data_IF_865463212677
#
_entry.id   IF_865463212677
#
_cell.length_a   1.000
_cell.length_b   1.000
_cell.length_c   1.000
_cell.angle_alpha   90.00
_cell.angle_beta   90.00
_cell.angle_gamma   90.00
#
_symmetry.space_group_name_H-M   'P 1'
#
loop_
_entity.id
_entity.type
_entity.pdbx_description
1 polymer ?
#
# COMPACT_ATOMS: atom_id res chain seq x y z
N UNK A 1 14.31 9.89 21.38
CA UNK A 1 13.20 9.30 19.39
C UNK A 1 14.12 8.75 19.05
N UNK A 2 13.71 7.55 18.57
CA UNK A 2 14.44 6.41 17.61
C UNK A 2 14.63 7.49 16.15
N UNK A 3 15.60 7.43 15.52
CA UNK A 3 15.59 7.45 14.46
C UNK A 3 15.01 7.20 13.39
N UNK A 4 13.88 7.80 12.38
CA UNK A 4 13.10 7.49 11.55
C UNK A 4 14.27 6.67 10.45
N UNK A 5 14.16 5.44 10.03
CA UNK A 5 14.82 5.08 8.77
C UNK A 5 14.25 5.46 7.30
N UNK A 6 15.26 6.00 6.60
CA UNK A 6 14.58 6.09 5.15
C UNK A 6 14.67 4.39 4.56
N UNK A 7 14.50 4.62 3.48
CA UNK A 7 14.04 3.26 2.73
C UNK A 7 15.72 3.11 2.00
N UNK A 8 16.17 4.19 1.78
CA UNK A 8 17.42 4.36 1.41
C UNK A 8 18.51 3.69 2.46
N UNK A 9 18.19 4.16 3.41
CA UNK A 9 19.77 3.93 4.89
C UNK A 9 18.80 1.82 4.86
N UNK A 10 17.71 1.65 4.49
CA UNK A 10 17.51 0.18 4.45
C UNK A 10 18.24 -0.47 3.51
N UNK A 11 17.75 -0.08 2.26
CA UNK A 11 18.52 -0.62 1.29
C UNK A 11 19.84 -0.91 0.94
N UNK A 12 20.94 0.62 1.54
CA UNK A 12 21.91 0.53 1.66
C UNK A 12 22.97 -0.56 2.52
N UNK A 13 21.73 -0.93 3.86
CA UNK A 13 22.35 -1.95 4.53
C UNK A 13 21.92 -3.04 4.08
N UNK A 14 20.79 -3.50 3.31
CA UNK A 14 21.02 -4.66 2.24
C UNK A 14 22.22 -5.04 1.44
N UNK A 15 21.90 -4.11 0.97
CA UNK A 15 23.54 -4.44 -0.92
C UNK A 15 24.44 -4.98 0.71
N UNK A 16 24.85 -3.53 1.35
CA UNK A 16 26.34 -4.14 2.29
C UNK A 16 26.26 -5.27 3.18
N UNK A 17 24.93 -6.05 3.47
CA UNK A 17 24.60 -7.55 3.96
C UNK A 17 25.10 -8.56 3.02
N UNK A 18 24.44 -8.33 1.64
CA UNK A 18 24.77 -9.09 0.28
C UNK A 18 26.11 -9.46 0.10
N UNK A 19 26.83 -8.22 -0.17
CA UNK A 19 27.94 -7.87 -0.30
C UNK A 19 29.62 -8.47 1.11
N UNK A 20 28.49 -9.11 1.94
CA UNK A 20 29.50 -9.13 3.04
C UNK A 20 30.21 -8.03 3.53
N UNK A 21 29.30 -7.05 3.94
CA UNK A 21 30.00 -5.78 4.51
C UNK A 21 30.76 -5.27 3.37
N UNK A 22 31.27 -5.39 2.51
CA UNK A 22 32.36 -5.06 1.19
C UNK A 22 31.51 -4.02 0.29
N UNK A 23 32.35 -3.05 0.18
CA UNK A 23 31.31 -1.93 -0.85
C UNK A 23 31.63 -2.87 -2.09
N UNK A 24 30.82 -3.59 -2.55
CA UNK A 24 31.41 -4.31 -4.25
C UNK A 24 30.00 -3.55 -5.03
N UNK A 25 30.29 -3.26 -6.11
CA UNK A 25 29.60 -3.37 -6.76
C UNK A 25 28.85 -4.11 -8.18
N UNK A 26 29.20 -5.37 -7.13
CA UNK A 26 28.69 -6.00 -7.97
C UNK A 26 26.80 -6.61 -7.89
N UNK A 27 26.34 -6.19 -6.51
CA UNK A 27 25.27 -5.76 -6.18
C UNK A 27 24.49 -4.99 -6.06
N UNK A 28 24.07 -3.92 -6.98
CA UNK A 28 23.65 -2.39 -7.31
C UNK A 28 22.15 -2.90 -7.43
N UNK A 29 21.42 -2.20 -6.98
CA UNK A 29 20.17 -1.76 -7.10
C UNK A 29 19.47 -1.03 -7.27
N UNK A 30 18.84 -0.53 -8.91
CA UNK A 30 18.22 0.46 -9.30
C UNK A 30 17.26 0.95 -8.27
N UNK A 31 16.76 2.09 -8.22
CA UNK A 31 15.95 2.81 -7.57
C UNK A 31 14.85 2.43 -8.09
N UNK A 32 14.23 2.40 -8.68
CA UNK A 32 12.65 1.10 -9.63
C UNK A 32 12.73 0.02 -8.97
N UNK A 33 14.09 -0.50 -9.20
CA UNK A 33 14.15 -2.30 -8.45
C UNK A 33 13.62 -1.98 -7.10
N UNK A 34 14.56 -1.46 -6.38
CA UNK A 34 14.53 -1.27 -4.80
C UNK A 34 13.28 -0.92 -4.63
N UNK A 35 12.65 -0.27 -5.00
CA UNK A 35 11.30 0.37 -4.97
C UNK A 35 9.97 -0.65 -5.32
N UNK A 36 10.35 -1.85 -6.07
CA UNK A 36 9.80 -2.68 -6.33
C UNK A 36 9.96 -3.72 -5.34
N UNK A 37 11.05 -4.16 -5.24
CA UNK A 37 11.33 -5.07 -4.03
C UNK A 37 10.33 -5.06 -2.56
N UNK A 38 10.77 -3.70 -2.37
CA UNK A 38 10.06 -2.99 -0.89
C UNK A 38 8.78 -2.76 -1.09
N UNK A 39 8.13 -2.80 -1.57
CA UNK A 39 6.71 -2.92 -2.19
C UNK A 39 5.85 -3.78 -2.31
N UNK A 40 6.94 -4.74 -2.41
CA UNK A 40 6.81 -5.80 -2.45
C UNK A 40 6.82 -7.00 -1.09
N UNK A 41 7.61 -7.04 -0.07
CA UNK A 41 8.12 -7.18 0.92
C UNK A 41 7.10 -6.36 1.72
N UNK A 42 6.34 -5.16 1.84
CA UNK A 42 5.89 -4.34 2.44
C UNK A 42 4.75 -5.21 2.62
N UNK A 43 3.86 -5.70 0.91
CA UNK A 43 2.37 -6.45 1.11
C UNK A 43 3.03 -7.31 1.24
N UNK A 44 3.68 -8.32 1.37
CA UNK A 44 3.98 -9.84 2.13
C UNK A 44 4.20 -9.58 3.48
N UNK A 45 4.72 -8.64 3.83
CA UNK A 45 4.97 -8.55 5.79
C UNK A 45 3.32 -7.77 6.26
N UNK A 46 2.54 -6.89 5.81
CA UNK A 46 1.02 -6.85 6.41
C UNK A 46 0.45 -7.69 5.87
N UNK A 47 0.50 -8.32 4.95
CA UNK A 47 -0.29 -9.71 4.54
C UNK A 47 -0.26 -10.93 5.74
N UNK A 48 0.83 -11.19 6.14
CA UNK A 48 0.97 -11.71 6.89
C UNK A 48 1.10 -11.82 7.91
N UNK A 49 1.34 -10.31 8.52
CA UNK A 49 0.33 -9.45 10.27
C UNK A 49 -0.94 -10.21 9.52
N UNK A 50 -1.88 -10.31 9.54
CA UNK A 50 -3.25 -10.12 9.13
C UNK A 50 -3.55 -11.61 9.25
N UNK A 51 -3.11 -12.44 8.58
CA UNK A 51 -3.00 -13.48 8.80
C UNK A 51 -2.66 -14.37 9.96
N UNK A 52 -2.00 -13.76 11.08
CA UNK A 52 -1.49 -14.00 11.39
C UNK A 52 -2.27 -13.57 12.80
N UNK A 53 -2.79 -12.20 12.58
CA UNK A 53 -3.84 -11.98 13.64
C UNK A 53 -5.22 -12.85 13.47
N UNK A 54 -5.60 -13.40 12.60
CA UNK A 54 -6.75 -14.07 12.00
C UNK A 54 -6.29 -15.56 12.72
N UNK A 55 -5.17 -15.78 12.62
CA UNK A 55 -5.12 -17.41 13.29
C UNK A 55 -5.45 -17.35 15.01
N UNK A 56 -4.47 -16.21 15.63
CA UNK A 56 -5.15 -16.44 17.05
C UNK A 56 -6.49 -15.43 17.46
N UNK A 57 -7.03 -14.72 16.56
CA UNK A 57 -8.07 -13.83 17.26
C UNK A 57 -9.22 -14.69 16.61
N UNK A 58 -9.06 -15.55 15.32
CA UNK A 58 -10.49 -15.77 15.01
C UNK A 58 -11.03 -15.58 13.66
N UNK A 59 -10.62 -14.31 13.56
CA UNK A 59 -10.79 -13.03 12.26
C UNK A 59 -9.54 -12.08 12.03
N UNK A 60 -10.10 -11.72 10.55
CA UNK A 60 -9.32 -10.74 10.17
C UNK A 60 -8.92 -9.50 10.74
N UNK A 61 -7.63 -8.84 11.96
CA UNK A 61 -7.50 -7.78 11.59
C UNK A 61 -6.35 -7.22 11.56
N UNK A 62 -6.26 -5.76 11.03
CA UNK A 62 -5.10 -4.92 10.61
C UNK A 62 -4.41 -4.55 12.26
N UNK A 63 -3.41 -5.08 12.38
CA UNK A 63 -2.65 -4.13 13.80
C UNK A 63 -2.57 -2.76 13.84
N UNK A 64 -3.32 -1.73 14.73
CA UNK A 64 -3.17 -0.71 14.95
C UNK A 64 -1.80 0.28 14.13
N UNK A 65 -0.56 -0.78 14.47
CA UNK A 65 0.58 0.18 14.52
C UNK A 65 0.99 -0.07 12.55
N UNK A 66 -0.08 -0.80 11.83
CA UNK A 66 0.24 -0.70 10.58
C UNK A 66 -0.87 0.17 10.27
N UNK A 67 -1.53 0.48 11.02
CA UNK A 67 -2.44 1.73 10.01
C UNK A 67 -2.51 2.97 10.28
N UNK A 68 -1.74 4.51 9.14
CA UNK A 68 -2.46 5.52 8.91
C UNK A 68 -3.27 6.13 8.81
N UNK A 69 -3.43 7.22 8.96
CA UNK A 69 -4.61 8.23 9.61
C UNK A 69 -4.14 9.37 8.50
N UNK A 70 -5.09 9.45 7.87
CA UNK A 70 -4.78 10.96 6.68
C UNK A 70 -5.90 11.84 6.28
N UNK A 71 -5.79 13.09 6.58
CA UNK A 71 -6.90 13.87 6.61
C UNK A 71 -7.14 14.19 5.13
N UNK A 72 -8.42 14.14 4.62
CA UNK A 72 -8.44 14.24 3.10
C UNK A 72 -8.37 15.85 2.59
N UNK A 73 -8.25 16.09 1.57
CA UNK A 73 -8.14 17.43 0.72
C UNK A 73 -10.10 17.80 0.76
N UNK A 74 -9.73 19.31 0.73
CA UNK A 74 -11.42 19.48 0.92
C UNK A 74 -11.91 18.90 -0.40
N UNK A 75 -13.36 18.41 -0.09
CA UNK A 75 -14.13 17.47 -0.67
C UNK A 75 -14.66 18.28 -2.58
N UNK A 76 -14.59 18.33 -3.07
CA UNK A 76 -15.04 18.84 -4.39
C UNK A 76 -16.18 18.05 -5.04
N UNK A 77 -17.30 18.53 -5.37
CA UNK A 77 -18.36 18.21 -6.46
C UNK A 77 -18.13 17.83 -7.98
N UNK A 78 -18.34 16.74 -8.34
CA UNK A 78 -18.27 16.33 -10.02
C UNK A 78 -19.36 17.13 -10.64
N UNK A 79 -19.11 17.90 -11.29
CA UNK A 79 -20.25 18.77 -12.78
C UNK A 79 -20.99 17.76 -13.11
N UNK A 80 -20.74 16.52 -13.93
CA UNK A 80 -21.55 15.36 -14.09
C UNK A 80 -22.28 14.45 -13.96
N UNK A 81 -21.61 13.55 -12.79
CA UNK A 81 -22.07 12.86 -11.78
C UNK A 81 -22.97 13.06 -10.48
N UNK A 82 -22.57 14.77 -9.60
CA UNK A 82 -22.81 15.19 -8.88
C UNK A 82 -22.51 14.17 -7.54
N UNK A 83 -21.89 13.28 -7.68
CA UNK A 83 -20.65 12.69 -6.42
C UNK A 83 -19.63 13.38 -6.21
N UNK A 84 -19.23 13.14 -4.63
CA UNK A 84 -18.36 14.48 -4.43
C UNK A 84 -17.36 13.59 -3.87
N UNK A 85 -15.59 14.20 -4.19
CA UNK A 85 -14.68 13.29 -3.96
C UNK A 85 -13.32 14.19 -3.57
N UNK A 86 -12.46 13.59 -3.55
CA UNK A 86 -11.63 14.14 -2.72
C UNK A 86 -9.86 13.11 -3.20
N UNK A 87 -8.82 13.92 -3.63
CA UNK A 87 -7.86 13.07 -3.90
C UNK A 87 -7.64 12.58 -2.82
N UNK A 88 -6.83 11.18 -2.77
CA UNK A 88 -5.86 10.52 -2.11
C UNK A 88 -4.80 11.37 -1.53
N UNK A 89 -4.34 11.36 -0.70
CA UNK A 89 -2.93 12.00 -0.15
C UNK A 89 -1.57 11.40 -0.19
N UNK A 90 -2.10 9.94 -0.52
CA UNK A 90 -0.49 9.16 -1.37
C UNK A 90 -1.67 7.83 -1.60
N UNK A 91 -0.48 7.33 -2.67
CA UNK A 91 -1.02 6.12 -2.64
C UNK A 91 -1.00 4.68 -1.91
N UNK A 92 -2.61 4.10 -1.95
CA UNK A 92 -1.96 3.13 -0.79
C UNK A 92 -1.40 2.14 -0.91
N UNK A 93 -0.73 1.42 -0.69
CA UNK A 93 -0.06 -0.05 -0.86
C UNK A 93 -1.46 -1.40 -1.38
N UNK A 94 -1.22 -1.49 -2.20
CA UNK A 94 -1.91 -2.58 -2.99
C UNK A 94 -1.88 -4.08 -2.19
N UNK A 95 -2.83 -4.08 -1.47
CA UNK A 95 -3.30 -5.15 -0.60
C UNK A 95 -4.09 -6.24 -1.58
N UNK A 96 -3.98 -7.80 -0.89
CA UNK A 96 -5.42 -8.58 -1.95
C UNK A 96 -6.43 -8.35 -1.36
N UNK A 97 -8.06 -8.77 -1.41
CA UNK A 97 -9.06 -8.53 -0.99
C UNK A 97 -9.52 -7.39 -0.78
N UNK A 98 -8.67 -6.08 -1.11
CA UNK A 98 -9.00 -4.94 -1.06
C UNK A 98 -9.17 -4.59 0.69
N UNK A 99 -7.65 -4.96 1.45
CA UNK A 99 -7.29 -4.76 2.48
C UNK A 99 -6.00 -3.20 2.31
N UNK A 100 -6.33 -2.35 1.56
CA UNK A 100 -5.82 -2.00 1.36
C UNK A 100 -6.20 -0.14 1.45
N UNK A 101 -7.11 -0.10 1.89
CA UNK A 101 -7.96 1.14 2.83
C UNK A 101 -8.46 0.01 4.05
N UNK A 102 -8.63 0.64 5.01
CA UNK A 102 -9.22 0.15 6.03
C UNK A 102 -10.61 0.98 6.37
N UNK A 103 -10.69 2.19 7.22
CA UNK A 103 -11.53 3.12 7.54
C UNK A 103 -11.60 4.33 6.29
N UNK A 104 -12.66 4.81 6.49
CA UNK A 104 -12.84 5.94 6.01
C UNK A 104 -14.16 6.73 6.62
N UNK A 105 -14.26 7.71 7.39
CA UNK A 105 -15.03 8.57 8.11
C UNK A 105 -15.09 9.95 7.95
N UNK A 106 -15.98 11.10 8.07
CA UNK A 106 -16.23 12.07 8.67
C UNK A 106 -16.15 12.50 9.98
N UNK A 107 -15.51 13.68 10.58
CA UNK A 107 -15.34 13.93 11.35
C UNK A 107 -16.81 14.70 12.16
N UNK A 108 -17.11 14.07 13.14
CA UNK A 108 -18.44 14.55 13.88
C UNK A 108 -18.17 15.92 14.82
N UNK A 109 -18.79 16.94 14.32
CA UNK A 109 -18.26 18.50 15.05
C UNK A 109 -19.01 18.27 16.36
N UNK A 110 -19.84 17.41 16.75
CA UNK A 110 -20.59 17.44 18.02
C UNK A 110 -20.21 16.38 19.01
N UNK A 111 -19.61 14.75 18.68
CA UNK A 111 -19.40 14.41 19.62
C UNK A 111 -17.98 13.60 19.51
N UNK A 112 -16.99 14.10 18.54
CA UNK A 112 -15.89 13.60 18.33
C UNK A 112 -15.65 12.31 17.75
N UNK A 113 -16.79 11.72 17.85
CA UNK A 113 -17.06 10.29 16.93
C UNK A 113 -17.51 10.64 15.25
N UNK A 114 -16.17 9.71 14.61
CA UNK A 114 -16.63 9.78 13.13
C UNK A 114 -17.88 9.06 12.16
N UNK A 115 -18.26 10.16 11.45
CA UNK A 115 -19.48 9.22 10.84
C UNK A 115 -18.67 8.15 9.66
N UNK A 116 -18.72 6.92 9.86
CA UNK A 116 -17.83 5.80 9.16
C UNK A 116 -18.84 6.30 7.54
N UNK A 117 -17.98 5.52 6.76
CA UNK A 117 -18.80 5.54 4.74
C UNK A 117 -18.50 3.95 4.61
N UNK A 118 -20.02 3.66 4.22
CA UNK A 118 -19.84 2.37 3.80
C UNK A 118 -18.69 1.99 2.72
N UNK A 119 -18.31 1.10 2.50
CA UNK A 119 -17.17 1.26 1.48
C UNK A 119 -17.65 0.52 0.41
N UNK A 120 -18.01 0.57 -0.97
CA UNK A 120 -18.60 -0.22 -1.84
C UNK A 120 -17.38 -0.32 -2.75
N UNK A 121 -17.24 -1.36 -3.34
CA UNK A 121 -16.69 -1.99 -4.99
C UNK A 121 -16.99 -0.98 -6.37
N UNK A 122 -16.44 0.11 -6.87
CA UNK A 122 -16.78 0.60 -7.69
C UNK A 122 -17.67 0.22 -9.13
N UNK A 123 -17.40 -1.45 -8.87
CA UNK A 123 -18.16 -1.81 -10.43
C UNK A 123 -19.65 -2.26 -9.55
N UNK A 124 -19.83 -1.99 -8.19
CA UNK A 124 -21.52 -2.57 -7.78
C UNK A 124 -22.08 -1.08 -7.67
N UNK A 125 -21.77 0.45 -8.11
CA UNK A 125 -22.36 1.82 -7.96
C UNK A 125 -23.52 2.06 -8.37
N UNK A 126 -23.60 1.57 -9.96
CA UNK A 126 -24.44 1.64 -10.71
C UNK A 126 -25.72 0.37 -10.28
N UNK A 127 -25.76 -0.63 -9.58
CA UNK A 127 -26.54 -1.76 -9.23
C UNK A 127 -27.52 -1.31 -7.52
N UNK A 128 -26.39 -0.64 -7.05
CA UNK A 128 -26.81 0.16 -5.65
C UNK A 128 -27.28 1.51 -5.58
N UNK A 129 -27.41 2.27 -6.76
CA UNK A 129 -27.85 3.61 -6.87
C UNK A 129 -29.10 3.76 -6.24
N UNK A 130 -30.35 2.46 -6.01
CA UNK A 130 -31.43 2.59 -5.81
C UNK A 130 -31.94 2.02 -4.37
N UNK A 131 -30.57 1.60 -4.22
CA UNK A 131 -31.06 1.09 -2.65
C UNK A 131 -31.01 2.33 -1.24
N UNK A 132 -31.66 2.22 -1.39
CA UNK A 132 -32.09 2.96 0.19
C UNK A 132 -30.92 2.90 0.69
N UNK A 133 -29.85 3.75 1.31
CA UNK A 133 -29.50 3.62 2.35
C UNK A 133 -30.49 4.84 3.70
N UNK A 134 -30.99 3.98 4.30
CA UNK A 134 -31.64 4.46 5.62
C UNK A 134 -30.97 5.96 6.23
N UNK A 135 -29.46 5.69 6.24
CA UNK A 135 -28.95 6.44 6.96
C UNK A 135 -27.39 6.58 6.11
N UNK A 136 -26.31 7.81 6.06
CA UNK A 136 -24.69 7.23 5.53
C UNK A 136 -24.50 8.05 4.51
N UNK A 137 -23.45 8.00 4.32
CA UNK A 137 -22.39 8.15 3.11
C UNK A 137 -22.18 6.85 2.67
N UNK A 138 -21.65 6.56 1.40
CA UNK A 138 -20.97 5.61 0.70
C UNK A 138 -19.70 6.09 0.00
N UNK A 139 -18.51 5.27 0.20
CA UNK A 139 -17.36 6.04 -0.70
C UNK A 139 -16.89 4.59 -0.99
N UNK A 140 -15.98 4.73 -2.50
CA UNK A 140 -15.41 3.76 -3.41
C UNK A 140 -14.22 4.63 -3.95
N UNK A 141 -13.26 3.64 -4.37
CA UNK A 141 -11.99 4.24 -4.56
C UNK A 141 -11.31 3.87 -6.08
N UNK A 142 -11.51 5.01 -6.77
CA UNK A 142 -10.99 5.02 -8.34
C UNK A 142 -10.43 6.33 -8.80
N UNK A 143 -9.29 5.82 -10.04
CA UNK A 143 -8.70 6.97 -10.43
C UNK A 143 -7.90 7.82 -9.47
N UNK A 144 -7.34 6.79 -7.89
CA UNK A 144 -6.30 8.07 -7.50
C UNK A 144 -7.65 9.09 -6.74
N UNK A 145 -8.82 9.02 -6.74
CA UNK A 145 -9.24 9.41 -5.99
C UNK A 145 -10.22 8.44 -4.81
N UNK A 146 -11.20 9.07 -3.63
CA UNK A 146 -12.07 8.49 -2.82
C UNK A 146 -13.12 9.51 -3.76
N UNK A 147 -14.24 9.16 -3.76
CA UNK A 147 -15.38 8.84 -4.23
C UNK A 147 -16.92 9.01 -3.15
N UNK A 148 -17.26 9.98 -2.79
CA UNK A 148 -18.54 9.67 -2.29
C UNK A 148 -19.88 9.92 -2.37
N UNK A 149 -20.96 9.45 -2.04
CA UNK A 149 -22.12 9.34 -2.61
C UNK A 149 -23.58 9.45 -1.26
N UNK A 150 -23.66 10.51 -0.84
CA UNK A 150 -24.80 10.91 0.39
C UNK A 150 -26.26 10.27 0.30
N UNK A 151 -26.41 9.93 1.43
CA UNK A 151 -28.08 9.77 0.98
C UNK A 151 -28.54 10.85 1.07
N UNK A 152 -29.78 10.93 0.09
CA UNK A 152 -31.03 11.77 -0.31
C UNK A 152 -30.22 13.24 -0.50
N UNK A 153 -29.32 13.34 -1.37
CA UNK A 153 -28.49 14.59 -1.97
C UNK A 153 -28.32 15.31 -0.83
N UNK A 154 -27.59 15.18 0.45
CA UNK A 154 -27.17 15.80 1.35
C UNK A 154 -25.87 16.42 0.74
N UNK A 155 -25.69 18.02 0.87
CA UNK A 155 -24.26 18.38 0.90
C UNK A 155 -23.25 17.57 1.92
N UNK A 156 -22.13 17.60 1.39
CA UNK A 156 -20.78 17.59 2.06
C UNK A 156 -20.03 18.53 2.05
N UNK A 157 -20.33 19.75 1.23
CA UNK A 157 -19.40 20.58 1.56
C UNK A 157 -19.05 21.08 2.99
N UNK A 158 -17.83 21.24 2.82
CA UNK A 158 -16.85 21.99 4.11
C UNK A 158 -17.29 20.42 5.27
N UNK A 159 -17.48 19.50 5.11
CA UNK A 159 -16.86 18.51 5.62
C UNK A 159 -15.53 17.92 5.45
N UNK A 160 -15.01 17.53 6.84
CA UNK A 160 -13.93 16.82 6.84
C UNK A 160 -13.52 15.30 6.83
N UNK A 161 -12.91 14.58 6.07
CA UNK A 161 -12.97 13.10 5.91
C UNK A 161 -11.68 12.37 6.11
N UNK A 162 -12.01 11.65 7.04
CA UNK A 162 -10.54 10.67 7.35
C UNK A 162 -10.32 10.00 6.42
N UNK A 163 -9.40 8.98 5.81
CA UNK A 163 -9.18 8.12 5.57
C UNK A 163 -7.95 6.83 6.12
N UNK A 164 -8.33 5.61 6.80
CA UNK A 164 -7.29 4.44 7.24
C UNK A 164 -7.18 3.98 6.26
N UNK A 165 -5.70 3.89 5.83
CA UNK A 165 -4.78 2.67 5.26
C UNK A 165 -3.68 2.13 5.82
N UNK A 166 -3.76 0.80 5.59
CA UNK A 166 -2.10 -0.31 6.00
C UNK A 166 -0.92 0.32 5.17
N UNK A 167 0.02 1.67 5.97
CA UNK A 167 1.26 1.86 5.01
C UNK A 167 0.62 2.48 3.61
N UNK A 168 1.56 2.97 3.42
CA UNK A 168 1.14 4.11 1.86
C UNK A 168 2.61 3.20 1.06
N UNK A 169 2.05 3.28 -0.33
CA UNK A 169 3.58 2.75 -1.32
C UNK A 169 4.23 3.81 -1.15
N UNK A 170 6.03 3.09 -1.05
CA UNK A 170 6.90 3.42 -1.14
C UNK A 170 7.04 3.94 -2.52
N UNK A 171 7.42 5.87 -2.39
CA UNK A 171 7.52 5.80 -4.17
C UNK A 171 8.78 6.75 -4.15
N UNK A 172 9.18 7.15 -2.97
CA UNK A 172 10.85 7.65 -2.81
C UNK A 172 11.63 6.73 -1.96
N UNK A 173 12.70 6.66 -2.42
CA UNK A 173 13.63 5.88 -1.56
C UNK A 173 14.08 7.17 -0.06
N UNK A 174 13.87 8.00 -0.25
CA UNK A 174 14.22 8.86 0.45
C UNK A 174 12.87 9.22 1.65
N UNK A 175 12.29 8.73 1.22
CA UNK A 175 10.77 8.98 2.19
C UNK A 175 11.04 8.02 3.39
N UNK A 176 10.48 8.34 4.72
CA UNK A 176 10.90 7.65 6.05
C UNK A 176 10.00 6.24 6.00
N UNK A 177 10.53 5.69 6.84
CA UNK A 177 9.82 4.80 6.96
C UNK A 177 8.68 4.53 8.16
N UNK A 178 7.42 4.48 7.72
CA UNK A 178 6.45 4.66 9.25
C UNK A 178 5.76 3.09 9.38
N UNK A 179 6.83 2.15 9.95
CA UNK A 179 6.35 0.87 9.95
C UNK A 179 7.22 0.66 11.37
N UNK A 180 6.70 -0.39 12.77
CA UNK A 180 7.31 -1.02 13.39
C UNK A 180 8.62 -1.64 12.76
N UNK A 181 9.31 -1.78 13.75
CA UNK A 181 10.97 -2.38 13.67
C UNK A 181 10.80 -3.87 13.11
N UNK A 182 10.17 -4.58 13.61
CA UNK A 182 9.67 -6.19 13.57
C UNK A 182 9.08 -6.16 11.98
N UNK A 183 8.00 -4.89 11.84
CA UNK A 183 7.56 -5.03 9.87
C UNK A 183 9.15 -4.66 9.54
N UNK A 184 10.06 -3.71 9.41
CA UNK A 184 10.90 -3.49 8.89
C UNK A 184 12.30 -4.10 9.13
N UNK A 185 12.40 -4.96 9.97
CA UNK A 185 13.05 -5.99 9.77
C UNK A 185 12.79 -7.45 9.44
N UNK A 186 11.47 -7.74 8.79
CA UNK A 186 10.55 -8.91 8.06
C UNK A 186 11.16 -8.40 6.47
N UNK A 187 10.96 -7.03 6.19
CA UNK A 187 10.82 -6.13 5.06
C UNK A 187 12.48 -6.94 4.20
N UNK A 188 13.52 -6.40 5.29
CA UNK A 188 14.99 -6.57 4.84
C UNK A 188 14.99 -8.25 4.66
N UNK A 189 14.43 -8.98 5.36
CA UNK A 189 14.85 -10.48 5.33
C UNK A 189 14.38 -10.71 3.75
N UNK A 190 13.04 -10.53 3.98
CA UNK A 190 12.35 -10.67 2.39
C UNK A 190 13.25 -9.97 1.36
N UNK A 191 13.32 -8.86 1.52
CA UNK A 191 14.08 -8.38 -0.02
C UNK A 191 15.68 -8.89 0.05
N UNK A 192 16.19 -9.36 1.01
CA UNK A 192 17.71 -10.05 0.87
C UNK A 192 17.18 -11.14 0.59
N UNK A 193 16.29 -12.38 0.67
CA UNK A 193 16.14 -13.49 0.18
C UNK A 193 15.90 -13.75 -1.58
N UNK A 194 14.70 -12.44 -1.56
CA UNK A 194 14.70 -12.25 -3.30
C UNK A 194 15.66 -11.97 -3.82
N UNK A 195 17.02 -11.06 -3.57
CA UNK A 195 18.47 -11.07 -4.12
C UNK A 195 19.41 -12.04 -4.16
N UNK A 196 18.98 -13.06 -3.37
CA UNK A 196 20.07 -14.33 -2.99
C UNK A 196 19.28 -15.02 -4.14
N UNK A 197 18.32 -15.54 -4.16
CA UNK A 197 17.36 -15.79 -5.32
C UNK A 197 17.94 -16.23 -6.62
N UNK A 198 17.99 -14.15 -7.11
CA UNK A 198 18.44 -13.72 -8.22
C UNK A 198 19.68 -14.02 -8.35
N UNK A 199 20.58 -13.73 -7.40
CA UNK A 199 21.98 -14.11 -7.90
C UNK A 199 22.42 -15.48 -7.85
N UNK A 200 21.56 -16.39 -7.14
CA UNK A 200 22.11 -17.69 -7.59
C UNK A 200 20.94 -18.29 -8.97
N UNK A 201 20.71 -17.78 -9.70
CA UNK A 201 20.29 -18.28 -11.12
C UNK A 201 21.33 -18.04 -11.64
N UNK A 202 21.66 -19.28 -11.94
CA UNK A 202 22.75 -19.66 -12.96
C UNK A 202 23.05 -18.70 -14.29
N UNK A 203 23.53 -17.87 -14.84
CA UNK A 203 23.46 -16.92 -15.74
C UNK A 203 23.66 -17.68 -17.05
N UNK A 204 24.17 -19.36 -16.64
CA UNK A 204 24.64 -19.94 -17.92
C UNK A 204 23.38 -20.54 -18.77
N UNK A 205 22.60 -20.46 -18.60
CA UNK A 205 21.40 -20.79 -19.45
C UNK A 205 21.19 -20.06 -20.67
N UNK A 206 21.71 -19.02 -20.88
CA UNK A 206 21.78 -18.38 -22.03
C UNK A 206 22.69 -18.07 -23.11
N UNK A 207 24.25 -18.79 -22.42
CA UNK A 207 25.32 -19.14 -23.56
C UNK A 207 25.24 -20.67 -24.32
N UNK A 208 25.15 -21.52 -23.30
CA UNK A 208 25.14 -22.70 -24.02
C UNK A 208 23.95 -22.86 -25.62
N UNK A 209 23.19 -22.48 -25.59
CA UNK A 209 22.64 -22.24 -27.08
C UNK A 209 23.46 -21.25 -27.96
N UNK A 210 24.27 -20.41 -27.86
CA UNK A 210 24.83 -19.78 -28.93
C UNK A 210 26.20 -20.75 -29.61
N UNK A 211 26.84 -21.74 -28.57
CA UNK A 211 27.72 -22.21 -28.83
C UNK A 211 27.30 -23.69 -29.83
N UNK A 212 26.36 -23.99 -30.05
CA UNK A 212 26.06 -25.62 -30.18
C UNK A 212 25.66 -25.27 -32.14
N UNK A 213 25.57 -23.85 -32.42
CA UNK A 213 25.11 -23.56 -33.65
C UNK A 213 26.72 -23.44 -34.84
N UNK A 214 27.72 -24.14 -34.27
CA UNK A 214 28.45 -23.59 -35.43
C UNK A 214 29.94 -24.66 -35.70
N UNK A 215 28.97 -25.84 -35.06
CA UNK A 215 30.01 -27.04 -35.42
C UNK A 215 29.03 -27.92 -36.85
N UNK A 216 28.72 -27.46 -37.73
CA UNK A 216 28.43 -28.49 -39.18
C UNK A 216 28.94 -27.43 -40.39
N UNK A 217 29.98 -27.57 -40.95
CA UNK A 217 30.50 -27.37 -41.99
C UNK A 217 31.60 -28.43 -42.63
#
# INVERSE_FOLDING_TARGET
>A
MALAWSWQQLIERIERHINNDFPSSEVSLSNNEALLYINEAMSFSIVGQVWNSAKILGYMEMPEAYIMTFELAALKQDSITKYWYSTMPQPPLSLPLGYSVNRVWFANAQNGEGIDCAMIKAKRIGRRKNMPLQYGVRCWFENGKVWFAASNGASLLNQTAYIQMPSTRAVSLSDQINLPDDAQKMIFDLVVARLKERLQLPQDIIQDDISQGNKSS
#
